data_IF_452725234517
#
_entry.id   IF_452725234517
#
_cell.length_a   1.000
_cell.length_b   1.000
_cell.length_c   1.000
_cell.angle_alpha   90.00
_cell.angle_beta   90.00
_cell.angle_gamma   90.00
#
_symmetry.space_group_name_H-M   'P 1'
#
loop_
_entity.id
_entity.type
_entity.pdbx_description
1 polymer ?
#
# COMPACT_ATOMS: atom_id res chain seq x y z
N UNK A 1 -5.44 5.29 -8.69
CA UNK A 1 -4.99 4.00 -7.91
C UNK A 1 -5.95 3.92 -6.70
N UNK A 2 -6.82 2.86 -6.84
CA UNK A 2 -7.51 2.80 -5.56
C UNK A 2 -6.64 2.71 -3.91
N UNK A 3 -6.84 4.11 -2.75
CA UNK A 3 -6.34 4.49 -1.94
C UNK A 3 -6.33 2.78 -1.07
N UNK A 4 -7.85 2.61 -0.72
CA UNK A 4 -8.33 1.51 -0.05
C UNK A 4 -7.27 -0.01 -0.38
N UNK A 5 -7.39 -0.18 -1.42
CA UNK A 5 -6.56 -1.49 -2.57
C UNK A 5 -5.48 -1.60 -1.95
N UNK A 6 -4.98 -0.32 -2.13
CA UNK A 6 -3.04 -0.10 -1.72
C UNK A 6 -2.87 -0.31 -0.14
N UNK A 7 -3.74 0.35 0.64
CA UNK A 7 -3.38 -0.07 2.29
C UNK A 7 -3.94 -1.12 2.68
N UNK A 8 -4.89 -2.06 2.01
CA UNK A 8 -5.64 -3.61 2.22
C UNK A 8 -4.20 -4.04 2.20
N UNK A 9 -3.51 -3.72 0.85
CA UNK A 9 -2.58 -4.87 0.35
C UNK A 9 -0.64 -4.31 1.06
N UNK A 10 -0.49 -2.81 1.38
CA UNK A 10 0.67 -2.88 2.37
C UNK A 10 0.38 -3.73 3.90
N UNK A 11 -1.32 -3.57 4.19
CA UNK A 11 -1.71 -3.92 5.69
C UNK A 11 -0.92 -5.89 5.74
N UNK A 12 -1.13 -6.38 4.64
CA UNK A 12 -1.14 -7.68 4.60
C UNK A 12 0.05 -8.26 4.49
N UNK A 13 0.88 -7.08 4.26
CA UNK A 13 2.47 -7.15 4.46
C UNK A 13 3.13 -6.48 5.85
N UNK A 14 2.34 -5.87 6.34
CA UNK A 14 2.93 -5.51 7.27
C UNK A 14 3.96 -4.05 7.28
N UNK A 15 3.55 -3.52 6.10
CA UNK A 15 3.93 -2.22 5.79
C UNK A 15 3.31 -1.11 6.13
N UNK A 16 3.97 0.01 6.32
CA UNK A 16 3.39 1.35 6.57
C UNK A 16 4.01 2.15 5.43
N UNK A 17 3.27 3.16 5.39
CA UNK A 17 4.03 4.48 4.38
C UNK A 17 5.18 4.73 4.50
N UNK A 18 6.02 4.69 5.46
CA UNK A 18 7.70 5.11 5.70
C UNK A 18 8.28 3.74 5.19
N UNK A 19 7.52 2.53 5.19
CA UNK A 19 8.50 1.69 4.71
C UNK A 19 8.77 1.40 2.97
N UNK A 20 6.80 1.77 2.91
CA UNK A 20 6.72 1.57 1.15
C UNK A 20 8.01 2.81 0.66
N UNK A 21 7.90 4.10 1.13
CA UNK A 21 8.76 5.28 1.05
C UNK A 21 10.11 4.50 0.80
N UNK A 22 10.67 3.93 1.88
CA UNK A 22 12.14 3.00 1.81
C UNK A 22 12.38 2.18 0.68
N UNK A 23 11.22 1.11 0.64
CA UNK A 23 11.04 0.02 -0.76
C UNK A 23 10.93 0.74 -1.72
N UNK A 24 10.46 1.67 -2.48
CA UNK A 24 10.38 2.18 -3.68
C UNK A 24 11.35 3.00 -3.56
N UNK A 25 11.39 4.16 -2.85
CA UNK A 25 12.56 5.04 -3.05
C UNK A 25 11.93 6.21 -3.45
N UNK A 26 10.68 6.53 -2.97
CA UNK A 26 10.06 7.06 -3.71
C UNK A 26 9.58 8.10 -2.42
N UNK A 27 9.68 9.44 -2.45
CA UNK A 27 9.43 10.79 -1.65
C UNK A 27 8.01 10.23 -0.33
N UNK A 28 7.78 10.79 0.86
CA UNK A 28 6.92 10.92 1.51
C UNK A 28 5.41 11.49 1.14
N UNK A 29 6.04 12.74 -0.03
CA UNK A 29 5.19 13.28 -0.64
C UNK A 29 3.97 12.51 -1.77
N UNK A 30 5.15 11.59 -2.20
CA UNK A 30 4.49 10.60 -3.40
C UNK A 30 3.79 9.91 -2.37
N UNK A 31 4.29 9.05 -1.46
CA UNK A 31 3.51 8.21 -0.92
C UNK A 31 1.94 8.44 -0.10
N UNK A 32 2.55 9.78 0.34
CA UNK A 32 1.04 10.18 0.98
C UNK A 32 -0.23 10.49 -0.23
N UNK A 33 0.42 11.60 -1.08
CA UNK A 33 -0.66 11.56 -2.61
C UNK A 33 -0.99 10.06 -3.02
N UNK A 34 -0.23 9.00 -2.94
CA UNK A 34 -0.55 7.77 -3.00
C UNK A 34 -1.77 7.09 -2.66
N UNK A 35 -0.99 7.32 -0.91
CA UNK A 35 -2.06 6.64 0.11
C UNK A 35 -3.80 7.33 -0.03
N UNK A 36 -3.64 8.66 -0.15
CA UNK A 36 -4.83 9.58 -0.55
C UNK A 36 -5.54 9.38 -1.83
N UNK A 37 -5.18 8.49 -2.47
CA UNK A 37 -6.18 7.91 -3.65
C UNK A 37 -5.54 9.08 -4.97
N UNK A 38 -4.75 10.20 -4.68
CA UNK A 38 -4.64 11.28 -5.66
C UNK A 38 -3.74 10.24 -6.85
N UNK A 39 -4.04 10.73 -8.20
CA UNK A 39 -3.53 10.35 -9.86
C UNK A 39 -2.08 10.55 -9.05
N UNK A 40 -1.48 9.13 -9.75
CA UNK A 40 -0.29 9.04 -9.82
C UNK A 40 0.28 8.74 -11.27
N UNK A 41 1.60 9.35 -11.78
CA UNK A 41 2.07 8.84 -12.68
C UNK A 41 1.97 7.16 -13.28
N UNK A 42 1.88 6.88 -14.10
CA UNK A 42 2.54 5.22 -14.35
C UNK A 42 3.35 4.25 -13.96
N UNK A 43 4.75 5.59 -14.54
CA UNK A 43 6.02 5.10 -13.75
C UNK A 43 5.83 4.99 -12.28
N UNK A 44 5.20 5.89 -12.05
CA UNK A 44 5.14 5.59 -9.92
C UNK A 44 4.35 4.35 -9.58
N UNK A 45 3.47 4.15 -10.47
CA UNK A 45 2.34 2.99 -10.10
C UNK A 45 3.15 1.65 -10.00
N UNK A 46 3.56 1.54 -11.12
CA UNK A 46 4.48 0.73 -11.65
C UNK A 46 5.56 0.43 -10.50
N UNK A 47 6.25 1.47 -10.07
CA UNK A 47 7.08 1.30 -9.06
C UNK A 47 6.82 0.74 -7.58
N UNK A 48 5.74 1.21 -7.51
CA UNK A 48 4.65 0.75 -5.92
C UNK A 48 4.46 -0.91 -6.04
N UNK A 49 3.95 -1.26 -7.29
CA UNK A 49 3.61 -2.37 -7.45
C UNK A 49 4.38 -3.76 -7.60
N UNK A 50 5.82 -3.39 -8.41
CA UNK A 50 7.02 -3.97 -8.28
C UNK A 50 7.05 -4.53 -6.87
N UNK A 51 7.32 -3.34 -6.22
CA UNK A 51 8.12 -3.66 -4.93
C UNK A 51 7.13 -4.34 -4.19
N UNK A 52 5.45 -4.02 -4.09
CA UNK A 52 5.00 -5.10 -3.50
C UNK A 52 4.81 -6.11 -3.69
N UNK A 53 5.15 -6.80 -4.74
CA UNK A 53 4.85 -7.91 -5.03
C UNK A 53 6.50 -8.79 -5.05
N UNK A 54 7.58 -8.13 -4.31
CA UNK A 54 8.13 -8.70 -3.96
C UNK A 54 8.25 -9.17 -2.19
N UNK A 55 7.41 -8.39 -1.42
CA UNK A 55 7.14 -8.64 -0.11
C UNK A 55 6.22 -9.57 0.21
N UNK A 56 6.49 -10.69 0.68
CA UNK A 56 5.81 -11.82 0.99
C UNK A 56 4.03 -11.16 1.88
N UNK A 57 3.25 -11.57 1.96
CA UNK A 57 2.01 -11.80 2.70
C UNK A 57 2.12 -12.49 4.18
N UNK A 58 2.17 -11.47 5.07
CA UNK A 58 2.01 -12.14 6.61
C UNK A 58 1.51 -13.20 6.54
N UNK A 59 1.55 -14.57 7.29
CA UNK A 59 1.14 -15.72 6.88
C UNK A 59 -0.38 -15.09 7.78
N UNK A 60 -1.72 -15.39 7.86
CA UNK A 60 -2.27 -14.70 8.75
C UNK A 60 -3.21 -13.38 8.90
N UNK A 61 -2.24 -12.68 8.06
CA UNK A 61 -2.76 -11.29 8.29
C UNK A 61 -4.12 -11.06 7.40
N UNK A 62 -4.39 -12.01 6.61
CA UNK A 62 -5.86 -12.02 6.23
C UNK A 62 -6.92 -12.10 7.01
N UNK A 63 -7.30 -12.95 8.41
CA UNK A 63 -7.69 -13.46 9.01
C UNK A 63 -8.18 -11.96 9.96
N UNK A 64 -6.92 -10.70 10.03
CA UNK A 64 -7.09 -9.93 10.92
C UNK A 64 -7.28 -8.79 10.12
N UNK A 65 -7.42 -8.81 8.57
CA UNK A 65 -7.28 -7.70 7.71
C UNK A 65 -9.08 -7.40 7.97
N UNK A 66 -10.25 -8.42 8.04
CA UNK A 66 -11.43 -8.47 8.03
C UNK A 66 -12.29 -7.35 8.70
N UNK A 67 -11.79 -6.44 9.58
CA UNK A 67 -12.05 -5.16 10.33
C UNK A 67 -11.94 -4.38 9.99
N UNK A 68 -12.66 -3.58 8.53
CA UNK A 68 -13.26 -1.89 8.81
C UNK A 68 -14.40 -2.67 7.42
N UNK A 69 -15.37 -3.53 7.28
CA UNK A 69 -16.58 -3.18 6.91
C UNK A 69 -18.06 -3.42 7.11
N UNK A 70 -17.64 -3.00 8.45
CA UNK A 70 -18.64 -2.23 9.15
C UNK A 70 -19.15 -0.66 9.38
N UNK A 71 -19.22 0.16 8.96
CA UNK A 71 -19.91 0.97 8.90
C UNK A 71 -21.41 0.63 8.00
N UNK A 72 -22.51 0.89 8.94
CA UNK A 72 -23.90 0.86 8.52
C UNK A 72 -24.27 2.76 8.35
#
# INVERSE_FOLDING_TARGET
>A
MRSDVLRHQMWLRGLTGADLGRLTGLSDSTISNALAGRRVHPGTFRRIVVHLAKVAVVPGAESLAVLDEHEA
#
